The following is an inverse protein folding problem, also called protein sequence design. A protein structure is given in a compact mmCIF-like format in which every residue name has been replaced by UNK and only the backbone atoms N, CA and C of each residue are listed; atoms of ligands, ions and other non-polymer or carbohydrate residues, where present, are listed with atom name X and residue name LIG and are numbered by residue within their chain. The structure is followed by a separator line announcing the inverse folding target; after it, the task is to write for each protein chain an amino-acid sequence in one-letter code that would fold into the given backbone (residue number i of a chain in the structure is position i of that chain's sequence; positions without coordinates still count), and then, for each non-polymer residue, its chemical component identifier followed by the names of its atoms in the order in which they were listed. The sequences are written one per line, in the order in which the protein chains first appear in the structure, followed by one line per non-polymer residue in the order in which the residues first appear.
data_IF_510897272785
#
_entry.id   IF_510897272785
#
_cell.length_a   1.000
_cell.length_b   1.000
_cell.length_c   1.000
_cell.angle_alpha   90.00
_cell.angle_beta   90.00
_cell.angle_gamma   90.00
#
_symmetry.space_group_name_H-M   'P 1'
#
loop_
_entity.id
_entity.type
_entity.pdbx_description
1 polymer ?
#
# COMPACT_ATOMS: atom_id res chain seq x y z
N UNK A 1 -16.24 13.85 -62.20
CA UNK A 1 -15.32 14.28 -60.61
C UNK A 1 -16.35 14.86 -59.87
N UNK A 2 -17.29 16.07 -59.95
CA UNK A 2 -18.02 16.24 -58.71
C UNK A 2 -19.17 15.84 -57.95
N UNK A 3 -19.21 14.30 -58.93
CA UNK A 3 -20.71 13.76 -57.23
C UNK A 3 -19.81 12.78 -56.55
N UNK A 4 -18.49 12.51 -56.69
CA UNK A 4 -17.73 11.46 -56.19
C UNK A 4 -17.02 12.44 -54.54
N UNK A 5 -17.30 13.63 -54.84
CA UNK A 5 -17.02 14.27 -53.70
C UNK A 5 -18.55 14.58 -52.65
N UNK A 6 -19.03 14.57 -53.36
CA UNK A 6 -20.30 14.99 -52.27
C UNK A 6 -20.87 13.61 -51.31
N UNK A 7 -20.50 12.63 -51.85
CA UNK A 7 -20.72 11.27 -51.23
C UNK A 7 -19.63 11.13 -50.04
N UNK A 8 -18.45 11.06 -50.65
CA UNK A 8 -17.06 11.09 -49.71
C UNK A 8 -17.70 11.85 -48.17
N UNK A 9 -18.22 13.48 -48.90
CA UNK A 9 -18.79 13.97 -47.81
C UNK A 9 -19.47 13.82 -46.59
N UNK A 10 -20.86 13.18 -46.79
CA UNK A 10 -21.93 13.19 -46.52
C UNK A 10 -21.26 12.02 -45.82
N UNK A 11 -20.76 10.98 -46.66
CA UNK A 11 -20.04 9.70 -45.62
C UNK A 11 -19.14 10.04 -44.13
N UNK A 12 -18.24 11.36 -44.40
CA UNK A 12 -17.47 11.68 -43.46
C UNK A 12 -18.23 12.61 -42.08
N UNK A 13 -19.47 13.10 -42.65
CA UNK A 13 -20.66 13.36 -41.98
C UNK A 13 -21.35 12.47 -40.77
N UNK A 14 -21.44 11.51 -41.66
CA UNK A 14 -22.55 10.43 -41.17
C UNK A 14 -21.18 9.31 -40.17
N UNK A 15 -19.81 9.57 -40.26
CA UNK A 15 -19.18 8.76 -39.32
C UNK A 15 -18.85 9.66 -37.86
N UNK A 16 -18.52 10.99 -38.16
CA UNK A 16 -18.61 12.03 -37.06
C UNK A 16 -19.62 12.48 -36.53
N UNK A 17 -20.89 12.02 -36.82
CA UNK A 17 -22.08 12.21 -35.97
C UNK A 17 -22.39 10.88 -35.20
N UNK A 18 -22.05 9.66 -36.62
CA UNK A 18 -22.34 8.38 -35.46
C UNK A 18 -21.08 8.05 -34.18
N UNK A 19 -20.06 8.95 -34.41
CA UNK A 19 -18.94 8.91 -33.59
C UNK A 19 -19.56 9.67 -31.91
N UNK A 20 -19.87 10.98 -32.78
CA UNK A 20 -20.72 12.10 -31.29
C UNK A 20 -21.89 11.05 -30.76
N UNK A 21 -22.30 10.28 -31.75
CA UNK A 21 -23.62 9.77 -30.83
C UNK A 21 -23.18 8.43 -29.98
N UNK A 22 -22.46 7.80 -30.40
CA UNK A 22 -21.51 7.23 -29.42
C UNK A 22 -20.67 7.36 -28.13
N UNK A 23 -20.12 8.57 -28.81
CA UNK A 23 -19.45 9.36 -27.49
C UNK A 23 -20.68 9.56 -26.36
N UNK A 24 -21.71 10.30 -26.19
CA UNK A 24 -22.46 10.69 -25.71
C UNK A 24 -23.99 9.35 -25.15
N UNK A 25 -23.65 8.54 -25.92
CA UNK A 25 -25.30 6.94 -25.25
C UNK A 25 -23.99 6.64 -24.39
N UNK A 26 -22.46 6.84 -24.15
CA UNK A 26 -21.83 5.77 -23.67
C UNK A 26 -21.48 6.16 -22.73
N UNK A 27 -21.47 7.15 -22.00
CA UNK A 27 -20.90 8.49 -20.69
C UNK A 27 -22.07 9.04 -20.03
N UNK A 28 -23.13 8.89 -20.02
CA UNK A 28 -24.04 9.58 -18.79
C UNK A 28 -25.14 8.60 -17.70
N UNK A 29 -25.46 7.32 -18.41
CA UNK A 29 -26.43 6.45 -18.04
C UNK A 29 -25.98 5.57 -18.16
N UNK A 30 -24.71 5.38 -18.26
CA UNK A 30 -24.38 3.27 -17.34
C UNK A 30 -23.44 3.96 -16.28
N UNK A 31 -23.08 4.89 -15.57
CA UNK A 31 -22.30 5.30 -14.66
C UNK A 31 -22.94 5.95 -13.51
N UNK A 32 -24.29 6.42 -13.99
CA UNK A 32 -25.20 7.02 -12.81
C UNK A 32 -25.97 5.69 -12.14
N UNK A 33 -25.62 4.38 -11.65
CA UNK A 33 -26.14 3.63 -10.70
C UNK A 33 -25.96 4.94 -9.35
N UNK A 34 -27.27 5.43 -9.44
CA UNK A 34 -27.67 6.14 -8.64
C UNK A 34 -28.45 4.99 -7.58
N UNK A 35 -27.62 3.76 -6.74
CA UNK A 35 -27.74 3.37 -6.34
C UNK A 35 -27.81 3.67 -4.72
N UNK A 36 -28.71 3.74 -3.94
CA UNK A 36 -28.97 5.05 -3.09
C UNK A 36 -27.70 4.40 -1.47
N UNK A 37 -27.85 3.18 -1.60
CA UNK A 37 -27.44 2.83 -0.91
C UNK A 37 -25.92 1.97 -0.60
N UNK A 38 -24.76 2.54 -0.64
CA UNK A 38 -23.89 2.47 -0.77
C UNK A 38 -22.96 2.02 0.53
N UNK A 39 -22.02 0.65 0.88
CA UNK A 39 -21.46 0.19 1.80
C UNK A 39 -20.12 -0.04 1.60
N UNK A 40 -18.88 0.50 2.19
CA UNK A 40 -17.57 0.31 2.09
C UNK A 40 -17.07 -0.72 2.97
N UNK A 41 -16.68 -1.71 2.65
CA UNK A 41 -16.25 -2.72 3.05
C UNK A 41 -14.50 -3.03 3.26
N UNK A 42 -13.52 -3.35 4.35
CA UNK A 42 -12.31 -2.91 3.87
C UNK A 42 -11.89 -4.14 5.23
N UNK A 43 -11.16 -4.95 4.10
CA UNK A 43 -10.41 -5.79 5.40
C UNK A 43 -9.12 -6.35 4.53
N UNK A 44 -8.31 -5.87 5.36
CA UNK A 44 -6.27 -5.66 4.78
C UNK A 44 -5.94 -5.82 6.34
N UNK A 45 -4.27 -6.41 5.85
CA UNK A 45 -3.68 -6.82 6.77
C UNK A 45 -1.89 -6.20 7.08
N UNK A 46 -2.02 -5.61 5.76
CA UNK A 46 -0.41 -4.81 6.08
C UNK A 46 -0.34 -3.71 6.61
N UNK A 47 0.55 -2.95 7.05
CA UNK A 47 0.41 -1.70 7.57
C UNK A 47 -0.18 -0.51 6.47
N UNK A 48 0.32 -0.55 5.36
CA UNK A 48 0.01 0.23 4.25
C UNK A 48 -1.02 0.50 3.86
N UNK A 49 -1.59 -1.13 2.93
CA UNK A 49 -3.07 -1.36 3.48
C UNK A 49 -4.03 -1.02 4.20
N UNK A 50 -3.80 -0.82 5.46
CA UNK A 50 -4.94 -0.49 6.64
C UNK A 50 -5.02 1.29 6.83
N UNK A 51 -3.43 1.78 6.38
CA UNK A 51 -3.71 2.93 6.00
C UNK A 51 -4.17 3.96 5.28
N UNK A 52 -4.77 3.09 3.86
CA UNK A 52 -5.30 3.36 2.64
C UNK A 52 -6.60 2.70 3.32
N UNK A 53 -6.87 1.79 3.81
CA UNK A 53 -8.61 1.62 4.64
C UNK A 53 -8.88 3.02 5.24
N UNK A 54 -8.13 2.99 6.31
CA UNK A 54 -8.66 3.95 7.42
C UNK A 54 -8.90 5.85 6.44
N UNK A 55 -7.91 5.88 5.56
CA UNK A 55 -8.00 7.21 4.93
C UNK A 55 -9.18 7.30 4.07
N UNK A 56 -9.68 5.88 3.07
CA UNK A 56 -10.71 6.34 2.60
C UNK A 56 -11.90 5.71 3.48
N UNK A 57 -12.25 5.30 4.43
CA UNK A 57 -13.32 4.92 6.14
C UNK A 57 -13.93 6.56 6.17
N UNK A 58 -12.39 7.04 6.52
CA UNK A 58 -12.65 8.96 6.78
C UNK A 58 -12.93 9.93 5.82
N UNK A 59 -12.38 9.31 4.75
CA UNK A 59 -13.08 10.37 3.77
C UNK A 59 -14.35 10.23 3.00
N UNK A 60 -15.02 9.00 3.23
CA UNK A 60 -16.11 8.79 2.87
C UNK A 60 -17.38 9.54 3.95
N UNK A 61 -18.68 9.54 3.38
CA UNK A 61 -19.77 9.51 4.30
C UNK A 61 -20.36 8.39 4.40
N UNK A 62 -20.15 7.41 3.29
CA UNK A 62 -20.79 6.21 3.23
C UNK A 62 -20.56 5.13 4.55
N UNK A 63 -21.76 4.46 5.37
CA UNK A 63 -21.36 3.40 6.27
C UNK A 63 -20.20 2.38 5.95
N UNK A 64 -19.42 2.42 6.86
CA UNK A 64 -17.71 1.72 6.43
C UNK A 64 -17.44 0.54 7.45
N UNK A 65 -17.24 -0.63 7.19
CA UNK A 65 -16.92 -1.32 7.65
C UNK A 65 -15.39 -1.80 7.55
N UNK A 66 -15.09 -1.84 8.35
CA UNK A 66 -13.21 -1.81 8.94
C UNK A 66 -12.49 -3.09 9.79
N UNK A 67 -12.11 -3.65 8.88
CA UNK A 67 -11.00 -5.12 9.42
C UNK A 67 -9.89 -4.54 9.14
N UNK A 68 -9.07 -4.87 9.98
CA UNK A 68 -7.63 -5.35 9.85
C UNK A 68 -6.77 -5.76 10.82
N UNK A 69 -5.66 -6.62 10.36
CA UNK A 69 -4.98 -7.85 11.25
C UNK A 69 -4.01 -6.73 12.06
N UNK A 70 -3.50 -5.60 11.80
CA UNK A 70 -2.24 -4.64 12.34
C UNK A 70 -3.30 -3.62 13.34
N UNK A 71 -3.28 -4.35 14.75
CA UNK A 71 -3.93 -3.40 15.46
C UNK A 71 -3.16 -1.97 15.83
N UNK A 72 -1.82 -2.47 15.74
CA UNK A 72 -0.93 -0.88 16.28
C UNK A 72 -0.81 0.48 15.05
N UNK A 73 -1.83 -0.26 13.95
CA UNK A 73 -1.99 0.87 12.94
C UNK A 73 -2.85 2.17 13.32
N UNK A 74 -3.79 1.45 13.84
CA UNK A 74 -4.68 2.62 14.39
C UNK A 74 -4.58 2.70 15.88
N UNK A 75 -4.11 3.84 16.75
CA UNK A 75 -3.65 3.73 18.23
C UNK A 75 -5.48 4.37 19.23
N UNK A 76 -6.35 4.95 18.11
CA UNK A 76 -7.14 5.41 18.71
C UNK A 76 -8.63 5.60 17.22
N UNK A 77 -9.39 4.24 18.09
CA UNK A 77 -10.62 3.65 17.32
C UNK A 77 -11.81 3.79 17.38
N UNK A 78 -12.11 5.35 18.47
CA UNK A 78 -12.88 6.26 18.85
C UNK A 78 -12.81 7.07 18.34
N UNK A 79 -11.02 7.35 17.31
CA UNK A 79 -11.33 8.96 16.58
C UNK A 79 -11.87 8.83 15.06
N UNK A 80 -12.90 7.70 14.82
CA UNK A 80 -12.99 7.30 12.85
C UNK A 80 -14.34 8.53 13.91
N UNK A 81 -15.21 8.44 12.52
CA UNK A 81 -16.19 9.24 12.69
C UNK A 81 -17.22 7.70 12.74
N UNK A 82 -18.48 8.80 13.16
CA UNK A 82 -19.78 7.75 13.27
C UNK A 82 -20.41 6.71 12.34
N UNK A 83 -20.11 7.00 11.08
CA UNK A 83 -20.43 6.35 10.16
C UNK A 83 -19.28 5.19 9.55
N UNK A 84 -18.16 5.52 10.44
CA UNK A 84 -17.19 3.62 10.69
C UNK A 84 -17.19 2.83 11.61
N UNK A 85 -17.49 2.12 11.37
CA UNK A 85 -17.62 0.94 12.26
C UNK A 85 -16.27 0.05 12.54
N UNK A 86 -15.30 0.28 13.70
CA UNK A 86 -14.05 -0.76 13.67
C UNK A 86 -14.28 -2.27 14.51
N UNK A 87 -14.01 -3.12 13.86
CA UNK A 87 -14.31 -4.15 13.82
C UNK A 87 -13.38 -5.25 15.09
N UNK A 88 -13.68 -5.36 16.34
CA UNK A 88 -13.24 -5.32 17.72
C UNK A 88 -12.09 -6.46 17.60
N UNK A 89 -12.17 -7.69 16.31
CA UNK A 89 -11.51 -8.63 16.05
C UNK A 89 -10.45 -9.10 15.42
N UNK A 90 -8.95 -8.50 15.42
CA UNK A 90 -7.87 -8.27 14.46
C UNK A 90 -7.42 -9.92 13.83
N UNK A 91 -8.04 -11.14 14.31
CA UNK A 91 -7.38 -12.09 13.93
C UNK A 91 -7.86 -12.77 12.69
N UNK A 92 -7.24 -13.44 12.19
CA UNK A 92 -7.56 -14.36 10.58
C UNK A 92 -9.04 -14.71 10.26
N UNK A 93 -9.42 -15.50 11.92
CA UNK A 93 -10.22 -16.38 12.32
C UNK A 93 -11.58 -15.61 13.06
N UNK A 94 -11.47 -14.35 12.53
CA UNK A 94 -12.62 -13.17 12.66
C UNK A 94 -12.94 -12.60 11.74
N UNK A 95 -12.46 -13.08 10.58
CA UNK A 95 -12.87 -12.25 9.56
C UNK A 95 -15.08 -12.38 9.34
N UNK A 96 -14.85 -13.92 9.92
CA UNK A 96 -16.66 -13.88 10.03
C UNK A 96 -17.38 -12.74 10.67
N UNK A 97 -17.05 -11.79 11.12
CA UNK A 97 -17.60 -11.03 12.01
C UNK A 97 -17.83 -9.83 10.81
N UNK A 98 -16.97 -9.78 9.59
CA UNK A 98 -17.08 -9.11 8.56
C UNK A 98 -18.12 -9.58 7.68
N UNK A 99 -18.10 -10.68 7.30
CA UNK A 99 -19.24 -11.21 6.52
C UNK A 99 -20.72 -11.38 6.95
N UNK A 100 -20.71 -11.53 8.64
CA UNK A 100 -21.80 -11.20 9.14
C UNK A 100 -22.24 -9.79 9.17
N UNK A 101 -21.74 -8.82 9.01
CA UNK A 101 -21.73 -7.25 8.67
C UNK A 101 -22.53 -6.88 7.31
N UNK A 102 -21.86 -7.94 6.71
CA UNK A 102 -21.96 -7.80 4.74
C UNK A 102 -23.20 -8.39 4.59
N UNK A 103 -24.01 -9.78 5.49
CA UNK A 103 -25.01 -10.31 5.64
C UNK A 103 -25.77 -9.69 5.86
N UNK A 104 -25.94 -9.00 6.78
CA UNK A 104 -27.22 -7.92 7.94
C UNK A 104 -27.31 -7.22 6.59
N UNK A 105 -26.22 -6.21 6.33
CA UNK A 105 -26.83 -5.33 5.33
C UNK A 105 -27.41 -5.46 3.42
N UNK A 106 -27.19 -6.50 3.17
CA UNK A 106 -27.64 -7.29 2.07
C UNK A 106 -28.96 -7.91 2.77
N UNK A 107 -29.33 -8.70 3.71
CA UNK A 107 -30.53 -9.17 4.37
C UNK A 107 -31.66 -7.66 4.13
N UNK A 108 -30.85 -6.51 4.92
CA UNK A 108 -31.85 -5.26 5.07
C UNK A 108 -32.15 -4.60 3.43
N UNK A 109 -31.38 -4.89 2.57
CA UNK A 109 -31.48 -4.42 1.38
C UNK A 109 -30.45 -5.07 0.17
N UNK A 110 -31.03 -5.56 -0.38
CA UNK A 110 -30.48 -6.97 -1.32
C UNK A 110 -29.89 -5.99 -2.79
N UNK A 111 -30.64 -4.29 -2.62
CA UNK A 111 -29.95 -3.61 -3.64
C UNK A 111 -28.40 -2.69 -3.28
N UNK A 112 -28.51 -3.21 -1.76
CA UNK A 112 -27.01 -2.63 -1.30
C UNK A 112 -25.71 -2.77 -2.72
N UNK A 113 -24.76 -1.27 -2.69
CA UNK A 113 -23.82 -1.92 -3.24
C UNK A 113 -22.99 -1.71 -1.93
N UNK A 114 -21.81 -2.78 -2.38
CA UNK A 114 -20.70 -2.70 -1.51
C UNK A 114 -19.44 -2.40 -2.17
N UNK A 115 -18.39 -1.52 -1.89
CA UNK A 115 -17.46 -1.21 -1.79
C UNK A 115 -16.72 -2.17 -1.32
N UNK A 116 -15.59 -2.85 -1.90
CA UNK A 116 -14.97 -3.67 -1.32
C UNK A 116 -13.51 -2.84 -1.38
N UNK A 117 -12.59 -2.97 -0.41
CA UNK A 117 -11.47 -3.02 -0.51
C UNK A 117 -10.55 -3.81 0.60
N UNK A 118 -9.52 -4.74 -0.25
CA UNK A 118 -8.28 -5.79 0.12
C UNK A 118 -7.36 -5.14 -0.06
N UNK A 119 -6.32 -6.15 0.59
CA UNK A 119 -4.75 -6.41 0.14
C UNK A 119 -4.35 -7.39 -1.09
N UNK A 120 -3.90 -7.31 -1.72
CA UNK A 120 -3.82 -8.09 -2.99
C UNK A 120 -3.24 -9.23 -2.50
N UNK A 121 -2.45 -9.62 -1.10
CA UNK A 121 -2.30 -11.07 -0.48
C UNK A 121 -3.60 -11.65 0.10
N UNK A 122 -4.54 -11.19 0.08
CA UNK A 122 -5.91 -11.70 0.73
C UNK A 122 -7.08 -11.20 -0.08
N UNK A 123 -6.47 -11.14 -1.58
CA UNK A 123 -7.59 -10.84 -2.39
C UNK A 123 -8.59 -12.51 -2.40
N UNK A 124 -8.36 -13.65 -2.11
CA UNK A 124 -9.19 -14.97 -1.61
C UNK A 124 -10.44 -14.39 -0.97
N UNK A 125 -10.52 -12.61 0.29
CA UNK A 125 -11.81 -12.26 0.43
C UNK A 125 -12.72 -11.89 0.04
N UNK A 126 -11.95 -11.75 -1.31
CA UNK A 126 -13.29 -11.27 -2.35
C UNK A 126 -14.26 -12.35 -2.50
N UNK A 127 -13.50 -13.55 -2.81
CA UNK A 127 -14.48 -14.93 -2.55
C UNK A 127 -15.46 -15.53 -1.62
N UNK A 128 -14.51 -15.02 -0.51
CA UNK A 128 -15.17 -15.77 0.89
C UNK A 128 -16.17 -14.65 1.22
N UNK A 129 -16.00 -13.38 0.92
CA UNK A 129 -17.00 -12.31 1.66
C UNK A 129 -18.18 -11.62 0.85
N UNK A 130 -17.72 -11.69 -0.57
CA UNK A 130 -19.06 -11.42 -1.42
C UNK A 130 -19.84 -12.74 -2.71
N UNK A 131 -18.47 -13.44 -2.76
CA UNK A 131 -18.88 -14.23 -3.98
C UNK A 131 -19.83 -15.51 -2.92
N UNK A 132 -19.24 -15.72 -1.85
CA UNK A 132 -19.97 -17.01 -0.97
C UNK A 132 -21.60 -16.35 -0.06
N UNK A 133 -21.42 -14.70 -0.28
CA UNK A 133 -22.69 -14.36 0.41
C UNK A 133 -23.95 -14.82 -0.47
N UNK A 134 -23.13 -14.40 -1.48
CA UNK A 134 -24.62 -14.49 -2.82
C UNK A 134 -24.59 -13.25 -3.35
N UNK A 135 -23.78 -12.06 -3.17
CA UNK A 135 -24.08 -10.84 -3.48
C UNK A 135 -23.53 -10.67 -4.79
N UNK A 136 -24.93 -9.99 -5.63
CA UNK A 136 -24.56 -9.92 -7.23
C UNK A 136 -22.98 -9.11 -7.90
N UNK A 137 -22.53 -9.65 -8.39
CA UNK A 137 -21.42 -9.00 -9.17
C UNK A 137 -21.93 -7.87 -9.88
N UNK A 138 -22.65 -7.20 -9.91
CA UNK A 138 -23.69 -6.46 -10.42
C UNK A 138 -23.33 -4.69 -8.75
N UNK A 139 -23.35 -5.91 -7.77
CA UNK A 139 -23.75 -4.86 -6.65
C UNK A 139 -22.53 -4.58 -5.56
N UNK A 140 -21.62 -5.06 -6.31
CA UNK A 140 -20.07 -4.49 -5.58
C UNK A 140 -19.35 -4.42 -6.34
N UNK A 141 -18.19 -3.38 -6.17
CA UNK A 141 -16.63 -2.98 -6.66
C UNK A 141 -15.26 -3.46 -6.09
N UNK A 142 -14.76 -4.18 -6.86
CA UNK A 142 -13.46 -4.60 -5.32
C UNK A 142 -12.34 -3.52 -5.89
N UNK A 143 -11.67 -2.96 -4.74
CA UNK A 143 -10.22 -2.29 -5.19
C UNK A 143 -9.41 -2.84 -4.47
N UNK A 144 -8.29 -3.75 -5.07
CA UNK A 144 -7.28 -4.12 -4.24
C UNK A 144 -6.41 -2.75 -4.08
N UNK A 145 -5.64 -3.12 -3.30
CA UNK A 145 -4.16 -2.18 -2.30
C UNK A 145 -3.10 -3.04 -2.35
N UNK A 146 -2.23 -2.17 -2.78
CA UNK A 146 -0.60 -3.18 -2.71
C UNK A 146 -0.43 -3.19 -1.16
N UNK A 147 0.16 -4.39 -0.69
CA UNK A 147 1.02 -4.49 0.19
C UNK A 147 2.04 -3.14 0.64
N UNK A 148 2.57 -3.50 -0.41
CA UNK A 148 4.23 -2.55 -0.80
C UNK A 148 4.83 -3.52 -1.30
N UNK A 149 6.35 -3.35 -0.64
CA UNK A 149 7.31 -3.97 -1.97
C UNK A 149 7.29 -4.99 -2.25
N UNK A 150 6.31 -5.80 -1.55
CA UNK A 150 6.12 -7.48 -1.49
C UNK A 150 4.95 -7.36 -2.82
N UNK A 151 4.44 -6.35 -3.38
CA UNK A 151 3.61 -6.61 -4.12
C UNK A 151 4.28 -6.39 -5.98
N UNK A 152 5.36 -5.81 -5.94
CA UNK A 152 6.30 -5.66 -6.84
C UNK A 152 7.08 -6.81 -6.79
N UNK A 153 7.67 -7.01 -5.55
CA UNK A 153 8.71 -8.30 -5.64
C UNK A 153 7.94 -9.58 -6.09
N UNK A 154 6.45 -9.52 -5.99
CA UNK A 154 5.36 -10.90 -6.16
C UNK A 154 5.67 -10.84 -7.93
N UNK A 155 5.18 -9.62 -8.59
CA UNK A 155 5.28 -9.37 -9.52
C UNK A 155 6.75 -9.63 -10.82
N UNK A 156 7.92 -9.36 -10.28
CA UNK A 156 8.98 -9.72 -10.84
C UNK A 156 9.07 -11.13 -10.55
N UNK A 157 8.86 -11.48 -9.48
CA UNK A 157 9.25 -13.16 -9.38
C UNK A 157 8.17 -13.88 -10.42
N UNK A 158 7.08 -13.42 -10.53
CA UNK A 158 6.18 -14.16 -11.41
C UNK A 158 5.88 -13.75 -12.94
N UNK A 159 5.81 -12.69 -12.96
CA UNK A 159 5.86 -12.30 -14.55
C UNK A 159 7.00 -11.75 -15.29
N UNK A 160 8.02 -10.71 -14.96
CA UNK A 160 8.86 -9.59 -14.90
C UNK A 160 9.46 -11.15 -16.77
N UNK A 161 9.56 -12.20 -16.44
CA UNK A 161 10.48 -13.22 -17.46
C UNK A 161 9.50 -13.13 -18.60
N UNK A 162 10.52 -13.89 -19.38
CA UNK A 162 9.60 -13.78 -20.91
C UNK A 162 8.66 -14.67 -20.99
N UNK A 163 8.54 -15.60 -20.14
CA UNK A 163 7.23 -16.72 -19.77
C UNK A 163 5.98 -16.08 -19.03
N UNK A 164 6.20 -14.46 -18.54
CA UNK A 164 5.34 -13.97 -17.80
C UNK A 164 3.84 -14.37 -18.24
N UNK A 165 3.81 -14.22 -19.35
CA UNK A 165 2.11 -14.81 -19.51
C UNK A 165 1.10 -15.70 -19.19
N UNK A 166 2.15 -16.66 -19.52
CA UNK A 166 1.80 -18.59 -19.49
C UNK A 166 1.84 -18.55 -18.12
N UNK A 167 2.09 -17.93 -16.91
CA UNK A 167 2.24 -17.66 -15.24
C UNK A 167 0.84 -16.86 -15.48
N UNK A 168 0.55 -16.32 -15.80
CA UNK A 168 -0.48 -15.26 -15.68
C UNK A 168 -2.04 -15.74 -16.00
N UNK A 169 -2.00 -16.82 -17.10
CA UNK A 169 -2.91 -17.36 -17.74
C UNK A 169 -3.70 -18.61 -16.66
N UNK A 170 -2.30 -19.06 -16.14
CA UNK A 170 -2.24 -20.11 -14.78
C UNK A 170 -3.10 -19.65 -13.77
N UNK A 171 -2.70 -18.25 -13.03
CA UNK A 171 -3.03 -17.71 -12.03
C UNK A 171 -5.07 -17.50 -11.90
N UNK A 172 -4.74 -16.73 -13.68
CA UNK A 172 -6.22 -16.62 -14.00
C UNK A 172 -7.16 -17.23 -13.46
N UNK A 173 -7.05 -18.46 -14.29
CA UNK A 173 -7.57 -20.19 -14.59
C UNK A 173 -7.91 -20.56 -13.16
N UNK A 174 -6.78 -20.06 -11.99
CA UNK A 174 -6.64 -21.15 -10.35
C UNK A 174 -8.18 -19.82 -9.92
N UNK A 175 -8.04 -19.05 -10.12
CA UNK A 175 -8.94 -17.79 -9.78
C UNK A 175 -10.36 -17.91 -10.29
N UNK A 176 -10.63 -18.31 -11.98
CA UNK A 176 -12.32 -18.78 -11.54
C UNK A 176 -12.43 -20.32 -11.54
N UNK A 177 -11.41 -20.91 -11.35
CA UNK A 177 -11.59 -22.48 -10.65
C UNK A 177 -12.28 -22.11 -9.28
N UNK A 178 -11.36 -20.98 -8.45
CA UNK A 178 -11.63 -21.01 -6.30
C UNK A 178 -13.62 -20.46 -6.76
N UNK A 179 -13.42 -19.04 -7.77
CA UNK A 179 -14.96 -18.64 -7.42
C UNK A 179 -16.09 -19.59 -8.14
N UNK A 180 -15.96 -20.81 -9.00
CA UNK A 180 -16.95 -21.31 -9.18
C UNK A 180 -17.05 -22.94 -8.23
N UNK A 181 -15.87 -22.96 -7.25
CA UNK A 181 -16.19 -23.32 -6.37
C UNK A 181 -16.53 -22.98 -4.73
N UNK A 182 -16.97 -23.74 -3.81
CA UNK A 182 -17.80 -23.26 -2.78
C UNK A 182 -17.16 -23.98 -1.81
N UNK A 183 -16.48 -23.19 -0.38
CA UNK A 183 -15.38 -23.40 0.38
C UNK A 183 -14.52 -23.15 0.40
N UNK A 184 -13.97 -22.89 1.93
CA UNK A 184 -12.61 -22.76 2.51
C UNK A 184 -11.31 -23.49 1.50
N UNK A 185 -12.10 -24.49 1.73
CA UNK A 185 -11.37 -25.62 0.96
C UNK A 185 -10.70 -25.79 -0.42
N UNK A 186 -11.32 -24.87 -1.15
CA UNK A 186 -11.06 -24.32 -2.57
C UNK A 186 -9.80 -23.25 -3.42
N UNK A 187 -9.72 -22.83 -1.79
CA UNK A 187 -8.98 -21.45 -1.87
C UNK A 187 -7.83 -21.75 -1.38
N UNK A 188 -7.25 -23.23 -0.86
CA UNK A 188 -5.98 -23.92 -0.65
C UNK A 188 -5.50 -24.69 -1.08
N UNK A 189 -4.24 -25.01 -1.50
CA UNK A 189 -3.52 -26.10 -1.68
C UNK A 189 -3.84 -27.28 -0.67
N UNK A 190 -2.90 -28.15 -0.73
CA UNK A 190 -3.15 -29.31 -0.07
C UNK A 190 -1.90 -29.38 1.02
N UNK A 191 -1.14 -27.90 1.60
CA UNK A 191 0.07 -27.63 2.41
C UNK A 191 -0.80 -26.78 2.80
N UNK A 192 -2.29 -26.56 2.12
CA UNK A 192 -3.18 -25.02 3.29
C UNK A 192 -2.34 -23.71 2.97
N UNK A 193 -1.58 -23.79 1.77
CA UNK A 193 -1.69 -22.23 1.57
C UNK A 193 -2.40 -21.71 0.53
N UNK A 194 -3.00 -20.28 0.61
CA UNK A 194 -3.62 -19.47 -0.15
C UNK A 194 -3.29 -19.31 -1.91
N UNK A 195 -3.97 -20.34 -2.50
CA UNK A 195 -3.43 -20.51 -4.21
C UNK A 195 -3.93 -19.17 -4.83
N UNK A 196 -4.44 -18.23 -4.82
CA UNK A 196 -4.82 -17.41 -5.20
C UNK A 196 -3.98 -16.22 -4.79
N UNK A 197 -3.49 -15.95 -3.63
CA UNK A 197 -2.42 -14.76 -3.67
C UNK A 197 -1.76 -14.35 -5.03
N UNK A 198 -1.25 -14.91 -5.37
CA UNK A 198 -1.23 -14.14 -7.00
C UNK A 198 -1.89 -13.81 -7.89
N UNK A 199 -3.38 -14.00 -7.73
CA UNK A 199 -4.37 -14.07 -8.76
C UNK A 199 -4.66 -12.72 -8.48
N UNK A 200 -3.97 -11.94 -7.61
CA UNK A 200 -4.96 -10.19 -7.78
C UNK A 200 -4.60 -9.84 -8.59
N UNK A 201 -3.65 -9.56 -9.67
CA UNK A 201 -3.07 -8.80 -10.42
C UNK A 201 -3.75 -9.05 -12.12
N UNK A 202 -3.84 -10.49 -12.58
CA UNK A 202 -4.94 -11.23 -13.48
C UNK A 202 -5.72 -10.43 -12.75
N UNK A 203 -6.45 -10.77 -11.66
CA UNK A 203 -7.70 -10.59 -11.68
C UNK A 203 -8.62 -8.97 -11.70
N UNK A 204 -7.56 -8.18 -11.18
CA UNK A 204 -8.19 -6.34 -11.52
C UNK A 204 -8.03 -6.61 -12.48
N UNK A 205 -6.77 -6.84 -13.46
CA UNK A 205 -6.71 -6.50 -15.09
C UNK A 205 -7.95 -7.19 -15.70
N UNK A 206 -8.41 -8.36 -15.86
CA UNK A 206 -9.20 -8.79 -16.33
C UNK A 206 -10.74 -8.30 -16.20
N UNK A 207 -10.99 -8.39 -14.64
CA UNK A 207 -12.54 -7.90 -14.02
C UNK A 207 -12.44 -6.43 -14.14
N UNK A 208 -11.16 -5.84 -13.73
CA UNK A 208 -11.45 -4.35 -14.25
C UNK A 208 -11.40 -3.35 -15.64
N UNK A 209 -10.61 -4.26 -16.62
CA UNK A 209 -10.80 -4.08 -18.23
C UNK A 209 -12.72 -4.71 -18.64
N UNK A 210 -13.37 -6.09 -18.64
CA UNK A 210 -14.05 -6.24 -18.65
C UNK A 210 -15.66 -5.76 -18.45
N UNK A 211 -15.46 -5.44 -17.01
CA UNK A 211 -16.84 -4.88 -16.37
C UNK A 211 -16.75 -3.83 -14.96
N UNK A 212 -15.79 -3.16 -15.33
CA UNK A 212 -15.55 -1.99 -14.41
C UNK A 212 -15.62 -2.47 -12.68
N UNK A 213 -15.39 -3.52 -12.71
CA UNK A 213 -16.00 -3.88 -11.06
C UNK A 213 -14.71 -4.30 -10.47
N UNK A 214 -13.22 -3.82 -10.88
CA UNK A 214 -12.07 -4.58 -10.02
C UNK A 214 -11.04 -3.05 -10.13
N UNK A 215 -10.07 -2.50 -9.14
CA UNK A 215 -9.30 -1.57 -9.89
C UNK A 215 -8.26 -2.24 -8.62
N UNK A 216 -6.68 -1.84 -8.97
CA UNK A 216 -5.71 -1.79 -8.20
C UNK A 216 -5.05 -0.91 -7.84
N UNK A 217 -4.68 -0.31 -6.56
CA UNK A 217 -3.98 0.47 -6.24
C UNK A 217 -2.47 0.36 -6.55
N UNK A 218 -1.84 0.93 -7.07
CA UNK A 218 -0.09 0.96 -6.98
C UNK A 218 0.04 1.96 -6.72
N UNK A 219 1.43 2.60 -5.84
CA UNK A 219 1.68 3.77 -5.93
C UNK A 219 2.58 4.00 -6.97
N UNK A 220 3.00 3.00 -7.75
CA UNK A 220 4.14 2.77 -9.00
C UNK A 220 3.96 2.11 -10.04
N UNK A 221 2.97 1.92 -10.80
CA UNK A 221 2.45 0.59 -11.78
C UNK A 221 3.09 1.05 -12.58
N UNK A 222 3.89 2.28 -13.00
CA UNK A 222 5.35 2.26 -13.78
C UNK A 222 6.02 1.30 -13.56
N UNK A 223 6.55 0.77 -12.39
CA UNK A 223 7.76 -0.24 -12.41
C UNK A 223 7.04 -1.63 -12.17
N UNK A 224 6.52 -1.93 -12.71
CA UNK A 224 5.18 -3.27 -13.21
C UNK A 224 5.91 -3.80 -14.92
N UNK A 225 7.40 -3.93 -15.03
CA UNK A 225 7.97 -3.95 -16.21
C UNK A 225 8.19 -5.86 -16.25
N UNK A 226 7.84 -6.07 -17.65
CA UNK A 226 7.96 -7.50 -17.71
C UNK A 226 8.59 -7.52 -19.52
N UNK A 227 9.56 -8.41 -19.72
CA UNK A 227 10.28 -9.11 -20.97
C UNK A 227 9.07 -9.97 -21.71
N UNK A 228 7.67 -10.52 -21.02
CA UNK A 228 7.01 -10.64 -21.94
C UNK A 228 5.98 -9.42 -22.55
N UNK A 229 5.88 -8.91 -24.01
CA UNK A 229 5.33 -8.08 -24.56
C UNK A 229 4.00 -8.40 -24.36
N UNK A 230 3.24 -9.16 -24.19
CA UNK A 230 2.09 -9.46 -23.52
C UNK A 230 1.30 -8.92 -22.57
N UNK A 231 2.24 -9.56 -21.64
CA UNK A 231 2.41 -8.99 -19.86
C UNK A 231 2.25 -7.46 -19.78
N UNK A 232 3.64 -6.95 -20.45
CA UNK A 232 3.79 -5.27 -20.98
C UNK A 232 2.43 -4.59 -21.25
N UNK A 233 1.90 -5.56 -22.22
CA UNK A 233 0.28 -4.54 -22.99
C UNK A 233 -0.86 -4.95 -21.89
N UNK A 234 -0.53 -5.95 -21.71
CA UNK A 234 -2.14 -5.70 -20.09
C UNK A 234 -1.65 -4.74 -19.01
N UNK A 235 -0.49 -4.47 -18.64
CA UNK A 235 -0.69 -3.47 -18.12
C UNK A 235 -0.31 -2.15 -18.39
N UNK A 236 -0.31 -1.93 -19.64
CA UNK A 236 -0.15 -1.02 -20.04
C UNK A 236 -1.64 -0.63 -20.24
N UNK A 237 -2.16 -1.34 -21.10
CA UNK A 237 -3.69 -1.35 -21.64
C UNK A 237 -4.88 -1.37 -19.95
N UNK A 238 -4.58 -1.55 -19.05
CA UNK A 238 -5.48 -1.45 -17.63
C UNK A 238 -4.89 -0.44 -16.76
N UNK A 239 -3.90 -0.01 -17.31
CA UNK A 239 -3.11 1.65 -16.28
C UNK A 239 -3.66 2.90 -17.30
N UNK A 240 -3.46 3.06 -18.59
CA UNK A 240 -3.89 4.12 -19.42
C UNK A 240 -5.35 4.31 -20.30
N UNK A 241 -5.89 2.97 -19.72
CA UNK A 241 -7.55 2.79 -20.55
C UNK A 241 -8.01 2.66 -19.03
N UNK A 242 -7.79 2.51 -17.81
CA UNK A 242 -7.91 3.48 -16.57
C UNK A 242 -9.13 2.31 -15.92
N UNK A 243 -9.01 0.93 -16.18
CA UNK A 243 -10.03 0.08 -15.83
C UNK A 243 -9.63 -0.92 -15.33
N UNK A 244 -8.28 -1.27 -14.65
CA UNK A 244 -7.97 -2.18 -13.84
C UNK A 244 -6.71 -2.25 -12.71
N UNK A 245 -6.00 -1.16 -13.14
CA UNK A 245 -4.66 -0.43 -12.40
C UNK A 245 -4.92 0.92 -12.12
N UNK A 246 -4.57 1.63 -11.45
CA UNK A 246 -4.90 2.65 -10.84
C UNK A 246 -3.42 3.14 -9.93
N UNK A 247 -3.40 3.87 -10.41
CA UNK A 247 -1.79 5.05 -9.41
C UNK A 247 -2.46 5.67 -8.52
N UNK A 248 -2.78 5.28 -7.23
CA UNK A 248 -2.70 5.92 -6.07
C UNK A 248 -2.07 5.66 -5.23
N UNK A 249 -1.72 6.74 -4.36
CA UNK A 249 -0.81 7.22 -3.04
C UNK A 249 -1.56 7.35 -1.77
N UNK A 250 -1.28 7.12 -0.99
CA UNK A 250 -2.27 7.62 0.55
C UNK A 250 -1.97 9.40 0.87
N UNK A 251 -0.86 9.75 0.08
CA UNK A 251 -0.83 11.01 -0.10
C UNK A 251 -1.96 11.90 -0.78
N UNK A 252 -2.42 11.61 -2.37
CA UNK A 252 -3.46 11.73 -3.10
C UNK A 252 -4.53 11.61 -2.13
N UNK A 253 -5.05 10.33 -1.48
CA UNK A 253 -6.19 10.88 -0.33
C UNK A 253 -6.22 11.74 0.58
N UNK A 254 -4.95 12.01 1.09
CA UNK A 254 -5.13 13.19 2.16
C UNK A 254 -5.34 14.33 1.25
N UNK A 255 -4.90 15.06 0.35
CA UNK A 255 -5.14 16.19 -0.30
C UNK A 255 -6.04 15.90 -0.54
N UNK A 256 -6.86 15.09 -1.00
CA UNK A 256 -8.68 15.54 -0.96
C UNK A 256 -9.39 15.69 -0.08
N UNK A 257 -8.67 15.31 1.37
CA UNK A 257 -9.54 15.47 2.51
C UNK A 257 -10.10 17.12 3.11
N UNK A 258 -11.09 17.03 3.74
CA UNK A 258 -11.56 18.64 4.45
C UNK A 258 -10.41 18.40 5.67
N UNK A 259 -9.92 19.31 5.67
CA UNK A 259 -9.49 19.57 7.73
C UNK A 259 -9.59 18.95 8.63
N UNK A 260 -10.91 18.83 8.49
CA UNK A 260 -11.23 17.94 10.08
C UNK A 260 -11.31 16.56 9.57
N UNK A 261 -11.54 15.73 8.54
CA UNK A 261 -11.04 14.19 7.96
C UNK A 261 -9.59 14.24 8.61
N UNK A 262 -8.55 14.87 8.19
CA UNK A 262 -7.41 15.40 8.06
C UNK A 262 -6.95 14.92 10.05
N UNK A 263 -7.78 15.63 10.50
CA UNK A 263 -7.22 15.83 12.49
C UNK A 263 -8.20 14.32 12.83
N UNK A 264 -9.29 13.83 11.97
CA UNK A 264 -10.03 12.79 12.50
C UNK A 264 -8.83 11.13 12.28
N UNK A 265 -8.27 11.80 11.26
CA UNK A 265 -7.14 10.41 10.67
C UNK A 265 -5.83 10.56 11.69
N UNK A 266 -5.42 11.86 11.98
CA UNK A 266 -4.19 12.22 12.97
C UNK A 266 -4.55 11.57 14.36
N UNK A 267 -5.69 11.94 14.54
CA UNK A 267 -6.55 11.62 16.27
C UNK A 267 -6.48 9.99 15.82
N UNK A 268 -6.52 9.21 15.00
CA UNK A 268 -6.76 7.97 14.23
C UNK A 268 -5.71 7.07 14.51
N UNK A 269 -4.46 7.51 13.89
CA UNK A 269 -3.06 7.12 13.71
C UNK A 269 -2.55 7.42 15.01
N UNK A 270 -2.92 7.42 16.28
CA UNK A 270 -2.09 8.29 17.41
C UNK A 270 -1.49 9.72 17.42
N UNK A 271 -1.49 10.26 16.06
CA UNK A 271 -0.65 11.71 16.26
C UNK A 271 -1.57 12.93 16.22
N UNK A 272 -2.64 12.82 16.92
CA UNK A 272 -3.40 14.22 17.54
C UNK A 272 -3.54 14.37 18.77
N UNK A 273 -4.08 14.96 19.69
CA UNK A 273 -4.06 15.77 21.15
C UNK A 273 -3.13 16.43 21.45
N UNK A 274 -2.51 15.71 22.97
CA UNK A 274 -1.14 16.13 23.12
C UNK A 274 0.14 15.51 22.75
N UNK A 275 -0.39 14.44 21.68
CA UNK A 275 0.59 13.84 21.01
C UNK A 275 1.62 14.87 20.12
N UNK A 276 0.26 15.71 19.29
CA UNK A 276 0.65 16.50 17.95
C UNK A 276 1.49 17.98 18.66
N UNK A 277 1.15 18.03 19.84
CA UNK A 277 1.63 19.08 20.80
C UNK A 277 3.45 18.35 20.11
N UNK A 278 3.32 17.50 20.73
CA UNK A 278 4.68 16.75 20.80
C UNK A 278 5.30 16.72 19.32
N UNK A 279 5.10 16.35 18.38
CA UNK A 279 5.48 16.03 17.17
C UNK A 279 5.23 17.38 16.75
N UNK A 280 4.75 17.98 16.60
CA UNK A 280 4.55 19.57 16.08
C UNK A 280 6.01 20.54 16.85
N UNK A 281 5.97 20.32 18.08
CA UNK A 281 7.78 21.32 18.67
C UNK A 281 8.65 20.15 18.13
N UNK A 282 8.65 18.89 17.94
CA UNK A 282 9.53 18.38 17.01
C UNK A 282 10.26 18.47 15.07
N UNK A 283 9.08 18.65 14.34
CA UNK A 283 8.84 18.37 13.75
C UNK A 283 8.31 19.86 12.49
N UNK A 284 7.95 20.44 13.38
CA UNK A 284 7.52 22.37 13.01
C UNK A 284 8.06 23.62 12.97
N UNK A 285 8.27 23.61 14.71
CA UNK A 285 8.62 24.66 15.77
C UNK A 285 10.19 24.60 15.98
N UNK A 286 10.60 23.24 16.18
CA UNK A 286 12.41 23.30 16.17
C UNK A 286 13.40 23.69 15.58
N UNK A 287 14.46 24.52 16.12
CA UNK A 287 15.35 24.93 15.90
C UNK A 287 16.14 24.79 14.35
N UNK A 288 15.93 23.34 14.53
CA UNK A 288 16.49 22.71 13.41
C UNK A 288 15.38 21.80 12.57
N UNK A 289 15.36 21.68 11.44
CA UNK A 289 14.42 20.83 10.77
C UNK A 289 15.22 19.27 11.16
N UNK A 290 13.67 18.38 11.16
CA UNK A 290 13.82 16.83 11.43
C UNK A 290 14.75 15.75 10.46
N UNK A 291 15.29 15.26 10.40
CA UNK A 291 15.60 13.99 10.10
C UNK A 291 15.33 12.91 10.45
N UNK A 292 14.53 12.08 10.55
CA UNK A 292 14.43 10.38 10.82
C UNK A 292 15.56 9.18 10.24
N UNK A 293 15.95 8.65 11.33
CA UNK A 293 16.59 7.39 10.78
C UNK A 293 15.78 6.13 11.37
N UNK A 294 15.17 5.60 10.10
CA UNK A 294 14.02 4.37 9.91
C UNK A 294 15.15 3.44 10.57
N UNK A 295 14.74 2.28 11.54
CA UNK A 295 15.72 1.24 11.73
C UNK A 295 14.71 0.46 10.83
N UNK A 296 15.31 -0.70 11.38
CA UNK A 296 14.91 -2.36 10.35
C UNK A 296 15.15 -3.50 11.61
N UNK A 297 14.93 -4.09 10.76
CA UNK A 297 14.61 -5.79 11.56
C UNK A 297 16.05 -6.63 11.94
N UNK A 298 16.59 -7.20 12.85
CA UNK A 298 17.81 -8.07 12.88
C UNK A 298 18.10 -8.38 11.48
N UNK A 299 17.30 -9.17 10.65
CA UNK A 299 17.61 -9.21 9.70
C UNK A 299 18.52 -8.34 8.47
N UNK A 300 17.27 -7.30 8.59
CA UNK A 300 17.35 -6.16 8.17
C UNK A 300 19.35 -5.48 7.95
N UNK A 301 19.39 -5.52 9.05
CA UNK A 301 20.47 -5.11 9.74
C UNK A 301 21.76 -5.70 9.27
N UNK A 302 21.54 -7.18 9.33
CA UNK A 302 22.66 -7.98 8.57
C UNK A 302 22.61 -7.79 7.25
N UNK A 303 24.10 -8.54 7.30
CA UNK A 303 24.77 -8.40 5.77
C UNK A 303 24.68 -9.88 5.46
N UNK A 304 24.30 -10.98 6.27
CA UNK A 304 24.18 -12.01 6.17
C UNK A 304 22.50 -13.06 6.35
N UNK A 305 22.41 -14.16 5.83
CA UNK A 305 21.45 -14.54 6.56
C UNK A 305 21.96 -15.49 7.55
N UNK A 306 23.04 -16.09 7.67
CA UNK A 306 23.81 -16.52 8.67
C UNK A 306 24.39 -16.32 9.89
N UNK A 307 23.73 -17.07 10.41
CA UNK A 307 24.12 -16.30 11.92
C UNK A 307 25.76 -15.78 12.28
N UNK A 308 26.30 -16.95 11.83
CA UNK A 308 27.83 -16.96 12.07
C UNK A 308 28.61 -15.90 11.25
N UNK A 309 28.13 -15.39 10.18
CA UNK A 309 29.40 -14.62 9.56
C UNK A 309 28.15 -13.00 9.74
N UNK A 310 26.90 -12.69 10.47
CA UNK A 310 26.39 -11.48 10.18
C UNK A 310 27.58 -10.28 11.35
N UNK A 311 27.37 -9.55 9.99
CA UNK A 311 28.40 -7.97 10.25
C UNK A 311 26.76 -7.34 10.86
N UNK A 312 27.21 -6.48 11.56
CA UNK A 312 26.38 -5.25 11.97
C UNK A 312 26.97 -3.87 11.92
N UNK A 313 26.84 -2.68 10.96
CA UNK A 313 27.20 -1.99 10.80
C UNK A 313 26.17 -0.41 11.62
N UNK A 314 25.38 -0.74 12.44
CA UNK A 314 24.92 0.28 13.22
C UNK A 314 25.36 1.20 13.54
N UNK A 315 25.67 1.12 14.42
CA UNK A 315 26.70 1.96 15.33
C UNK A 315 27.47 2.90 14.86
N UNK A 316 27.97 2.41 13.85
CA UNK A 316 29.32 3.27 12.97
C UNK A 316 28.23 3.94 11.49
N UNK A 317 27.03 3.31 11.57
CA UNK A 317 26.11 4.33 10.49
C UNK A 317 25.67 5.09 11.01
N UNK A 318 24.93 4.92 12.05
CA UNK A 318 24.18 6.18 12.93
C UNK A 318 25.46 7.28 13.36
N UNK A 319 26.56 6.51 13.75
CA UNK A 319 28.20 7.86 14.17
C UNK A 319 28.35 8.69 12.72
N UNK A 320 28.38 8.16 11.65
CA UNK A 320 28.68 8.69 10.33
C UNK A 320 27.15 9.94 10.20
N UNK A 321 26.42 9.34 9.77
CA UNK A 321 25.15 9.93 9.86
C UNK A 321 25.48 11.34 11.08
N UNK A 322 24.95 10.88 11.99
CA UNK A 322 25.23 12.40 13.23
C UNK A 322 26.74 13.29 12.49
N UNK A 323 27.51 12.92 12.17
CA UNK A 323 28.82 13.53 11.61
C UNK A 323 28.43 14.67 10.55
N UNK A 324 27.28 13.85 9.39
CA UNK A 324 27.49 14.41 8.06
C UNK A 324 25.49 15.62 8.43
N UNK A 325 25.42 14.98 9.40
CA UNK A 325 23.55 15.48 9.16
C UNK A 325 23.38 16.52 10.47
N UNK A 326 24.28 16.03 11.92
CA UNK A 326 23.79 16.52 13.11
C UNK A 326 23.81 17.97 13.33
N UNK A 327 24.77 18.91 12.30
CA UNK A 327 24.95 20.34 12.48
C UNK A 327 23.72 20.83 12.16
N UNK A 328 22.68 20.20 10.47
CA UNK A 328 21.67 20.89 10.75
C UNK A 328 20.40 20.16 11.01
N UNK A 329 20.12 19.14 10.99
CA UNK A 329 18.84 18.65 11.13
C UNK A 329 19.04 18.45 13.43
N UNK A 330 17.98 18.14 13.88
CA UNK A 330 17.01 17.57 15.08
C UNK A 330 17.05 15.68 14.41
N UNK A 331 18.06 15.12 14.99
CA UNK A 331 17.88 13.70 14.30
C UNK A 331 17.31 12.89 15.43
N UNK A 332 16.21 12.03 14.92
CA UNK A 332 15.51 10.63 15.70
C UNK A 332 15.62 9.65 15.03
N UNK A 333 15.69 8.68 15.95
CA UNK A 333 15.70 7.36 15.26
C UNK A 333 13.93 6.65 15.51
N UNK A 334 13.35 5.86 14.34
CA UNK A 334 12.75 5.23 14.29
C UNK A 334 12.54 3.85 14.44
N UNK A 335 12.98 2.64 15.56
CA UNK A 335 12.46 1.39 15.43
C UNK A 335 11.73 0.65 14.45
N UNK A 336 12.16 -0.46 13.94
CA UNK A 336 11.43 -1.58 13.93
C UNK A 336 10.56 -2.12 15.29
N UNK A 337 9.02 -2.57 14.89
CA UNK A 337 8.13 -2.66 16.07
C UNK A 337 8.50 -4.46 16.63
N UNK A 338 9.56 -4.56 16.14
CA UNK A 338 9.70 -5.90 16.05
C UNK A 338 11.17 -5.93 16.81
N UNK A 339 11.95 -5.07 16.44
CA UNK A 339 13.44 -4.35 17.05
C UNK A 339 13.96 -3.14 18.05
N UNK A 340 13.19 -3.38 18.44
CA UNK A 340 13.17 -1.85 19.32
C UNK A 340 14.17 -1.72 20.59
N UNK A 341 15.24 -0.50 20.75
CA UNK A 341 16.15 -0.77 21.65
C UNK A 341 15.67 -0.26 22.75
N UNK A 342 14.64 -0.02 23.20
CA UNK A 342 13.32 0.92 24.02
C UNK A 342 12.84 0.00 24.86
N UNK A 343 11.80 -0.96 24.12
CA UNK A 343 11.13 -1.78 24.40
C UNK A 343 11.54 -3.43 23.98
N UNK A 344 12.66 -3.92 25.05
CA UNK A 344 13.86 -5.54 24.41
C UNK A 344 12.24 -6.16 24.90
N UNK A 345 11.98 -6.96 23.99
CA UNK A 345 10.68 -8.43 24.26
C UNK A 345 12.34 -9.53 24.80
N UNK A 346 11.65 -9.83 25.37
CA UNK A 346 13.08 -11.23 26.59
C UNK A 346 12.91 -12.11 25.71
N UNK A 347 14.09 -12.14 24.25
CA UNK A 347 14.44 -13.09 23.74
C UNK A 347 16.02 -12.95 23.30
N UNK A 348 16.20 -14.26 22.85
CA UNK A 348 17.32 -14.68 22.36
C UNK A 348 18.26 -13.27 21.87
N UNK A 349 17.45 -12.42 21.14
CA UNK A 349 18.20 -11.49 20.76
C UNK A 349 18.26 -10.20 21.46
N UNK A 350 18.49 -10.12 22.70
CA UNK A 350 18.65 -8.94 23.87
C UNK A 350 19.88 -8.64 23.61
N UNK A 351 21.00 -9.52 23.81
CA UNK A 351 22.21 -9.07 23.72
C UNK A 351 22.65 -8.14 22.51
N UNK A 352 22.13 -8.03 21.22
CA UNK A 352 22.28 -7.17 20.08
C UNK A 352 21.66 -5.90 20.30
N UNK A 353 20.80 -5.38 21.42
CA UNK A 353 20.12 -4.19 21.44
C UNK A 353 20.81 -3.76 22.81
N UNK A 354 21.50 -4.47 23.45
CA UNK A 354 21.75 -4.08 24.70
C UNK A 354 22.64 -2.75 25.06
N UNK A 355 22.40 -1.41 25.53
CA UNK A 355 22.92 -0.46 25.08
C UNK A 355 22.66 0.65 24.33
N UNK A 356 22.08 0.31 23.13
CA UNK A 356 22.08 1.09 22.21
C UNK A 356 20.88 2.15 22.00
N UNK A 357 20.00 2.26 23.17
CA UNK A 357 19.12 3.19 24.01
C UNK A 357 20.23 4.04 24.18
N UNK A 358 20.99 3.67 25.14
CA UNK A 358 22.14 4.76 26.19
C UNK A 358 22.86 4.93 24.49
N UNK A 359 23.17 4.32 23.64
CA UNK A 359 24.05 4.77 22.72
C UNK A 359 23.63 6.04 21.72
N UNK A 360 22.15 5.77 21.15
CA UNK A 360 21.46 6.94 20.94
C UNK A 360 21.13 8.06 21.39
N UNK A 361 20.97 7.96 22.65
CA UNK A 361 20.85 9.30 23.81
C UNK A 361 22.08 9.67 23.70
N UNK A 362 23.45 9.58 24.30
CA UNK A 362 24.37 10.09 24.10
C UNK A 362 25.01 10.57 22.47
N UNK A 363 24.37 10.12 21.84
CA UNK A 363 24.43 10.85 20.48
C UNK A 363 23.81 11.91 20.06
N UNK A 364 22.16 12.38 21.31
CA UNK A 364 21.93 13.40 21.33
C UNK A 364 20.73 12.89 20.50
N UNK A 365 20.43 11.45 19.94
CA UNK A 365 18.63 11.42 19.14
C UNK A 365 18.16 11.01 19.94
N UNK A 366 16.65 11.48 19.43
CA UNK A 366 15.37 10.85 20.17
C UNK A 366 15.00 10.00 19.38
N UNK A 367 14.72 8.84 20.56
CA UNK A 367 13.86 7.74 20.02
C UNK A 367 12.61 7.81 19.51
N UNK A 368 11.51 7.90 18.89
CA UNK A 368 10.21 7.72 18.31
C UNK A 368 9.90 6.04 18.92
N UNK A 369 8.89 6.16 19.19
CA UNK A 369 8.14 4.83 19.55
C UNK A 369 7.41 3.84 18.10
N UNK A 370 8.42 2.76 18.26
CA UNK A 370 8.65 1.33 17.53
C UNK A 370 7.12 0.97 16.91
N UNK A 371 5.71 0.97 17.79
CA UNK A 371 4.80 0.68 16.97
C UNK A 371 3.73 1.92 16.37
N UNK A 372 4.18 2.94 16.47
CA UNK A 372 3.97 4.21 15.60
C UNK A 372 4.32 3.75 14.00
N UNK A 373 2.86 3.71 13.15
CA UNK A 373 2.95 3.62 11.70
C UNK A 373 3.83 4.70 11.00
N UNK A 374 5.21 4.77 10.27
CA UNK A 374 6.19 5.57 10.32
C UNK A 374 5.24 6.15 8.53
N UNK A 375 4.65 5.90 8.07
CA UNK A 375 4.13 6.45 6.69
C UNK A 375 3.27 7.30 7.14
N UNK A 376 2.40 7.41 7.94
CA UNK A 376 1.58 8.40 8.40
C UNK A 376 2.45 9.47 8.96
N UNK A 377 3.14 9.36 9.52
CA UNK A 377 4.15 10.85 9.84
C UNK A 377 4.14 11.29 8.88
N UNK A 378 5.09 10.78 7.76
CA UNK A 378 5.67 11.17 6.82
C UNK A 378 4.80 12.37 6.14
N UNK A 379 3.54 11.71 5.83
CA UNK A 379 1.73 12.08 4.77
C UNK A 379 2.02 13.46 5.49
N UNK A 380 1.47 13.10 6.91
CA UNK A 380 1.43 14.31 8.04
C UNK A 380 2.52 15.22 8.39
N UNK A 381 3.77 15.38 7.85
CA UNK A 381 4.84 16.07 8.02
C UNK A 381 5.46 16.21 7.35
N UNK A 382 5.31 16.66 5.49
CA UNK A 382 6.17 16.21 4.53
C UNK A 382 7.41 16.89 4.85
N UNK A 383 7.97 17.69 5.68
CA UNK A 383 8.98 18.73 5.74
C UNK A 383 9.97 17.75 6.31
N UNK A 384 9.74 16.84 7.02
CA UNK A 384 10.68 15.99 7.47
C UNK A 384 11.55 15.13 6.47
N UNK A 385 13.07 15.07 7.14
CA UNK A 385 13.74 14.31 6.04
C UNK A 385 14.03 13.13 6.30
N UNK A 386 14.71 11.89 5.83
CA UNK A 386 14.28 10.32 5.96
C UNK A 386 15.43 9.74 5.36
N UNK A 387 15.81 8.98 6.04
CA UNK A 387 17.05 7.88 5.26
C UNK A 387 16.94 6.52 6.34
N UNK A 388 17.70 5.59 5.93
CA UNK A 388 17.70 4.52 6.59
C UNK A 388 17.76 2.85 5.66
N UNK A 389 17.40 1.97 6.30
CA UNK A 389 17.67 0.49 5.46
C UNK A 389 15.97 0.31 4.75
N UNK A 390 16.84 -0.17 3.32
CA UNK A 390 16.06 -0.52 2.40
C UNK A 390 14.17 -1.16 3.21
N UNK A 391 13.58 -0.75 2.44
CA UNK A 391 11.62 -0.54 3.29
C UNK A 391 10.80 -0.19 3.04
N UNK A 392 9.65 -1.05 2.45
CA UNK A 392 8.63 -0.29 1.75
C UNK A 392 8.41 1.33 2.12
N UNK A 393 8.37 1.62 2.88
CA UNK A 393 8.21 3.03 3.88
C UNK A 393 8.56 3.62 2.90
N UNK A 394 9.64 3.86 1.82
CA UNK A 394 9.98 4.73 0.95
C UNK A 394 9.62 4.86 -0.15
N UNK A 395 8.50 4.10 -0.97
CA UNK A 395 8.05 3.80 -1.79
C UNK A 395 6.86 5.31 -1.66
N UNK A 396 6.64 5.89 -0.35
CA UNK A 396 6.09 6.51 0.58
C UNK A 396 6.41 7.86 0.92
N UNK A 397 7.97 7.81 0.24
CA UNK A 397 8.82 9.63 0.25
C UNK A 397 8.79 10.57 -0.72
N UNK A 398 8.11 11.41 -0.55
CA UNK A 398 8.40 11.94 -1.70
C UNK A 398 9.81 12.69 -1.95
N UNK A 399 10.38 12.87 -3.33
CA UNK A 399 11.77 12.87 -3.71
C UNK A 399 13.23 13.77 -2.73
N UNK A 400 11.80 14.89 -2.36
CA UNK A 400 13.09 16.18 -1.35
C UNK A 400 12.83 15.12 0.32
N UNK A 401 12.15 14.61 0.56
CA UNK A 401 12.25 14.06 2.12
C UNK A 401 13.03 13.14 2.30
N UNK A 402 13.76 12.23 1.04
CA UNK A 402 14.85 10.69 1.23
C UNK A 402 15.99 11.52 1.05
N UNK A 403 16.82 11.36 2.20
CA UNK A 403 18.16 11.87 2.64
C UNK A 403 19.28 11.08 2.14
N UNK A 404 19.55 9.58 2.73
CA UNK A 404 20.39 8.26 1.82
C UNK A 404 19.62 7.06 1.93
N UNK A 405 20.31 6.00 1.78
CA UNK A 405 20.03 4.57 2.36
C UNK A 405 21.17 4.34 3.36
N UNK A 406 21.00 3.44 3.82
CA UNK A 406 21.93 2.48 4.46
C UNK A 406 21.59 1.46 3.58
N UNK A 407 22.38 1.23 2.30
CA UNK A 407 22.47 -0.46 1.86
C UNK A 407 23.96 -0.27 0.91
N UNK A 408 24.44 -1.49 0.82
CA UNK A 408 25.70 -1.55 0.24
C UNK A 408 26.22 -1.04 -1.23
N UNK A 409 24.86 -1.61 -2.00
CA UNK A 409 24.63 -1.48 -3.41
C UNK A 409 23.05 -1.13 -4.01
N UNK A 410 22.83 0.31 -4.56
CA UNK A 410 21.86 1.14 -4.79
C UNK A 410 20.93 -0.20 -5.46
N UNK A 411 21.30 -1.17 -6.19
CA UNK A 411 20.74 -2.78 -6.96
C UNK A 411 20.45 -3.45 -5.81
N UNK A 412 20.75 -3.50 -4.48
CA UNK A 412 20.02 -4.20 -3.58
C UNK A 412 18.90 -3.65 -2.99
N UNK A 413 18.48 -2.65 -3.28
CA UNK A 413 17.15 -2.06 -2.60
C UNK A 413 15.82 -2.62 -3.12
N UNK A 414 14.65 -2.67 -2.36
CA UNK A 414 13.89 -3.86 -2.52
C UNK A 414 12.98 -2.91 -4.02
N UNK A 415 12.38 -4.13 -4.78
CA UNK A 415 11.24 -3.61 -5.70
C UNK A 415 9.95 -3.07 -5.04
N UNK A 416 9.84 -1.23 -5.42
CA UNK A 416 10.45 -1.05 -6.86
C UNK A 416 11.07 0.11 -6.68
N UNK A 417 12.19 0.56 -5.34
CA UNK A 417 12.78 1.47 -5.26
C UNK A 417 13.97 1.63 -5.80
N UNK A 418 14.70 0.22 -6.33
CA UNK A 418 15.28 0.17 -7.05
C UNK A 418 15.36 0.62 -8.58
N UNK A 419 14.07 0.39 -8.92
CA UNK A 419 13.87 1.14 -10.45
C UNK A 419 13.45 2.48 -10.31
N UNK A 420 12.48 3.23 -8.89
CA UNK A 420 12.32 4.45 -8.79
C UNK A 420 13.93 5.13 -9.01
N UNK A 421 15.15 4.51 -8.17
CA UNK A 421 16.52 4.81 -8.03
C UNK A 421 16.79 5.05 -9.91
N UNK A 422 16.74 4.01 -10.56
CA UNK A 422 17.08 3.80 -11.63
C UNK A 422 17.01 5.06 -12.40
N UNK A 423 15.33 5.43 -12.79
CA UNK A 423 14.19 6.38 -13.37
C UNK A 423 14.47 7.80 -12.59
N UNK A 424 15.68 8.12 -11.51
CA UNK A 424 15.80 9.15 -11.30
C UNK A 424 14.95 9.91 -10.61
N UNK A 425 13.52 8.96 -10.10
CA UNK A 425 12.48 9.59 -9.06
C UNK A 425 12.56 10.74 -7.73
N UNK A 426 14.48 9.80 -7.02
CA UNK A 426 15.06 10.28 -6.29
C UNK A 426 16.39 11.04 -6.66
N UNK A 427 16.74 11.99 -6.16
CA UNK A 427 17.83 12.74 -6.09
C UNK A 427 18.98 12.29 -6.66
N UNK A 428 20.04 12.42 -7.27
CA UNK A 428 21.52 11.65 -7.46
C UNK A 428 22.09 11.82 -6.37
N UNK A 429 22.09 13.20 -5.83
CA UNK A 429 22.54 13.37 -4.34
C UNK A 429 22.31 12.41 -3.64
N UNK A 430 22.02 11.21 -3.25
CA UNK A 430 21.03 10.42 -2.10
C UNK A 430 22.11 9.34 -1.82
N UNK A 431 22.66 10.32 -0.86
CA UNK A 431 24.22 9.25 0.27
C UNK A 431 23.94 7.79 0.46
N UNK A 432 24.86 6.86 0.53
CA UNK A 432 24.27 5.33 0.79
C UNK A 432 25.88 5.45 2.27
N UNK A 433 25.35 4.08 2.72
CA UNK A 433 26.04 4.08 4.12
C UNK A 433 26.16 2.61 3.99
N UNK A 434 27.19 2.12 4.18
CA UNK A 434 27.72 0.70 3.93
C UNK A 434 26.90 -0.37 5.08
N UNK A 435 26.09 -1.35 4.93
CA UNK A 435 25.38 -2.24 5.57
C UNK A 435 26.62 -3.13 6.16
N UNK A 436 27.96 -3.39 5.13
CA UNK A 436 28.43 -4.13 6.09
C UNK A 436 30.19 -4.15 6.15
N UNK A 437 30.14 -3.10 6.49
CA UNK A 437 31.19 -2.43 7.08
C UNK A 437 31.51 -2.71 8.28
N UNK A 438 33.00 -3.18 8.11
CA UNK A 438 33.91 -3.27 9.09
C UNK A 438 33.90 -2.29 10.50
N UNK A 439 33.74 -2.66 11.81
CA UNK A 439 33.72 -1.30 12.57
C UNK A 439 35.19 -1.82 13.03
N UNK A 440 36.19 -1.12 12.92
CA UNK A 440 37.78 -1.10 12.74
C UNK A 440 38.21 -0.73 14.75
#
# INVERSE_FOLDING_TARGET
MKKKHKLLSCFLLLILALSLISCDLLNEDFWSNNKTNEVNVMATMGTLPTLYSGLIAISSDNPSYVWYSRESTFADTDAFPSNVTILDTHSYSDIDQLREKIEMEFAEDEDTFFNFYCDDLRNHFIITLLDQVGISKENYKVTIITDGTYSYTTFNSRYAGADGYDTWEADLDDWETASAQTGEDSISDDDGQNILQYSALPYAVEYGNYINKASYFFQWPEALISEDSRVSALVSNSLYGNYGITKRTPQDILEEMTPSQIEQFRNAVGLGGDTQDTYDAYFKTADKPALIISGTSKAGESSSSNDSDRKYSFETNIEDIVNDYGDEYNIFFKPHPRWDPVEVESSYDEVYLEGRQEFLENLGITILPGMMPMESLLFLYPNIKIGGYSSSLYMSVEPEQLAFFIVDDLSELTAPLDYLVEEGYFPDTVKTYDKTRETI
#
